data_IF_456054130998
#
_entry.id   IF_456054130998
#
_cell.length_a   1.000
_cell.length_b   1.000
_cell.length_c   1.000
_cell.angle_alpha   90.00
_cell.angle_beta   90.00
_cell.angle_gamma   90.00
#
_symmetry.space_group_name_H-M   'P 1'
#
loop_
_entity.id
_entity.type
_entity.pdbx_description
1 polymer ?
#
# COMPACT_ATOMS: atom_id res chain seq x y z
N UNK A 1 119.33 81.70 11.59
CA UNK A 1 119.74 80.40 12.29
C UNK A 1 117.81 80.55 12.96
N UNK A 2 117.37 81.09 13.54
CA UNK A 2 116.01 81.21 14.22
C UNK A 2 115.01 81.28 13.05
N UNK A 3 114.62 81.42 12.13
CA UNK A 3 113.77 81.65 10.97
C UNK A 3 113.52 79.77 10.80
N UNK A 4 114.89 79.62 10.64
CA UNK A 4 115.11 77.95 9.63
C UNK A 4 114.44 77.37 10.77
N UNK A 5 114.95 77.26 11.72
CA UNK A 5 114.41 76.29 13.02
C UNK A 5 112.51 76.53 13.29
N UNK A 6 112.11 77.83 12.99
CA UNK A 6 110.45 78.18 13.05
C UNK A 6 110.03 77.34 12.04
N UNK A 7 110.50 77.18 10.40
CA UNK A 7 110.09 76.89 9.29
C UNK A 7 110.10 75.39 9.94
N UNK A 8 111.26 74.54 9.97
CA UNK A 8 111.34 73.61 10.68
C UNK A 8 110.13 72.66 11.18
N UNK A 9 110.16 73.60 12.90
CA UNK A 9 108.78 73.21 13.30
C UNK A 9 107.83 73.45 12.97
N UNK A 10 106.91 74.82 12.03
CA UNK A 10 106.38 74.61 11.08
C UNK A 10 105.91 72.80 10.76
N UNK A 11 106.82 72.67 9.48
CA UNK A 11 107.23 71.65 9.02
C UNK A 11 106.28 69.91 9.32
N UNK A 12 107.11 70.41 10.82
CA UNK A 12 106.96 69.15 11.41
C UNK A 12 105.53 68.54 12.36
N UNK A 13 105.37 70.24 12.48
CA UNK A 13 103.69 70.35 12.63
C UNK A 13 102.97 70.16 12.00
N UNK A 14 102.65 70.46 10.56
CA UNK A 14 102.30 70.12 9.43
C UNK A 14 102.18 68.70 9.35
N UNK A 15 103.53 68.34 9.21
CA UNK A 15 103.51 66.62 8.95
C UNK A 15 102.67 65.46 9.92
N UNK A 16 102.64 66.03 11.28
CA UNK A 16 102.52 65.54 12.55
C UNK A 16 100.83 65.36 12.25
N UNK A 17 100.63 67.01 11.37
CA UNK A 17 98.82 66.84 11.51
C UNK A 17 98.15 66.08 10.13
N UNK A 18 98.81 66.22 8.98
CA UNK A 18 98.80 65.14 8.03
C UNK A 18 98.64 63.92 8.19
N UNK A 19 99.52 63.24 9.06
CA UNK A 19 99.56 61.99 10.05
C UNK A 19 98.42 61.94 10.51
N UNK A 20 98.04 62.80 11.49
CA UNK A 20 96.84 62.47 11.86
C UNK A 20 95.19 62.39 11.23
N UNK A 21 95.39 63.07 10.58
CA UNK A 21 94.55 63.22 9.42
C UNK A 21 94.30 61.81 8.94
N UNK A 22 95.23 61.49 7.86
CA UNK A 22 95.45 59.85 7.67
C UNK A 22 95.18 58.28 7.99
N UNK A 23 95.45 58.95 9.51
CA UNK A 23 94.82 58.09 10.27
C UNK A 23 93.20 58.19 10.65
N UNK A 24 92.92 59.49 10.80
CA UNK A 24 91.09 59.85 11.00
C UNK A 24 90.20 59.45 10.19
N UNK A 25 91.16 59.29 8.53
CA UNK A 25 90.76 59.01 7.68
C UNK A 25 90.25 57.34 6.93
N UNK A 26 91.48 56.64 7.77
CA UNK A 26 91.35 54.84 7.81
C UNK A 26 90.45 54.84 8.63
N UNK A 27 90.55 55.15 10.58
CA UNK A 27 89.52 54.89 11.11
C UNK A 27 88.11 55.17 10.62
N UNK A 28 87.85 56.56 9.89
CA UNK A 28 86.81 56.40 9.08
C UNK A 28 86.07 55.65 8.15
N UNK A 29 87.10 55.03 7.34
CA UNK A 29 86.90 54.40 6.54
C UNK A 29 86.59 52.89 7.01
N UNK A 30 87.24 52.15 8.26
CA UNK A 30 86.93 51.33 8.81
C UNK A 30 85.21 51.15 9.61
N UNK A 31 85.14 52.47 10.31
CA UNK A 31 83.62 52.09 10.65
C UNK A 31 82.72 52.12 9.35
N UNK A 32 82.61 52.93 8.53
CA UNK A 32 82.56 53.22 7.23
C UNK A 32 81.63 51.98 6.81
N UNK A 33 82.71 50.72 6.52
CA UNK A 33 82.51 49.63 6.20
C UNK A 33 81.90 48.76 6.99
N UNK A 34 81.75 48.87 8.29
CA UNK A 34 81.79 48.06 9.64
C UNK A 34 80.10 48.47 9.34
N UNK A 35 79.48 49.94 9.49
CA UNK A 35 78.62 50.52 8.95
C UNK A 35 77.16 50.28 7.48
N UNK A 36 78.22 49.91 6.71
CA UNK A 36 77.58 49.50 5.69
C UNK A 36 77.29 47.49 5.56
N UNK A 37 78.51 47.31 6.34
CA UNK A 37 78.30 45.47 6.41
C UNK A 37 76.86 45.13 7.25
N UNK A 38 76.52 46.13 8.43
CA UNK A 38 75.25 45.92 9.62
C UNK A 38 74.23 46.45 9.05
N UNK A 39 74.01 47.21 7.86
CA UNK A 39 72.95 47.94 7.16
C UNK A 39 72.60 46.66 6.33
N UNK A 40 73.32 46.20 5.10
CA UNK A 40 73.38 44.88 4.17
C UNK A 40 72.78 44.02 5.12
N UNK A 41 73.44 43.23 6.29
CA UNK A 41 72.86 42.62 7.24
C UNK A 41 71.04 42.83 7.57
N UNK A 42 71.07 43.63 8.34
CA UNK A 42 69.70 44.58 8.67
C UNK A 42 68.76 44.11 7.43
N UNK A 43 69.00 45.07 6.21
CA UNK A 43 68.15 45.10 5.42
C UNK A 43 67.83 43.49 4.74
N UNK A 44 68.63 42.56 4.71
CA UNK A 44 68.44 41.30 4.55
C UNK A 44 67.66 40.18 5.27
N UNK A 45 67.68 40.64 6.41
CA UNK A 45 67.29 39.93 7.89
C UNK A 45 65.57 40.81 7.89
N UNK A 46 65.45 42.15 7.47
CA UNK A 46 64.12 42.61 7.13
C UNK A 46 63.44 42.30 6.35
N UNK A 47 64.36 41.52 4.74
CA UNK A 47 63.45 41.25 4.05
C UNK A 47 62.65 39.62 4.47
N UNK A 48 64.02 38.95 4.94
CA UNK A 48 62.75 37.55 5.06
C UNK A 48 61.99 37.53 6.18
N UNK A 49 62.86 38.69 7.02
CA UNK A 49 60.84 38.44 8.16
C UNK A 49 59.56 39.16 7.17
N UNK A 50 59.68 39.78 6.12
CA UNK A 50 58.68 40.14 5.53
C UNK A 50 58.15 39.22 4.89
N UNK A 51 59.27 38.41 4.07
CA UNK A 51 58.45 37.22 3.24
C UNK A 51 58.19 36.12 4.01
N UNK A 52 58.72 36.15 5.63
CA UNK A 52 58.06 34.99 6.10
C UNK A 52 56.61 35.24 6.79
N UNK A 53 56.41 36.56 7.09
CA UNK A 53 55.17 37.22 7.35
C UNK A 53 53.90 36.91 6.27
N UNK A 54 54.78 37.35 5.01
CA UNK A 54 54.09 37.37 4.21
C UNK A 54 53.06 35.68 3.41
N UNK A 55 53.85 34.47 3.99
CA UNK A 55 53.61 32.91 4.06
C UNK A 55 52.81 33.21 4.86
N UNK A 56 53.52 33.31 6.00
CA UNK A 56 52.51 32.95 7.53
C UNK A 56 51.06 33.79 6.78
N UNK A 57 50.66 34.96 6.32
CA UNK A 57 49.50 35.42 5.92
C UNK A 57 49.07 34.87 5.28
N UNK A 58 49.63 33.96 4.08
CA UNK A 58 48.62 33.37 3.51
C UNK A 58 48.56 32.08 4.13
N UNK A 59 49.16 31.53 4.55
CA UNK A 59 48.86 30.13 4.97
C UNK A 59 47.71 30.14 6.27
N UNK A 60 47.74 31.55 7.16
CA UNK A 60 46.21 32.01 7.63
C UNK A 60 44.95 31.80 7.18
N UNK A 61 44.90 32.51 5.99
CA UNK A 61 44.14 32.75 4.79
C UNK A 61 43.32 31.16 4.42
N UNK A 62 44.56 30.54 4.00
CA UNK A 62 44.17 29.12 3.33
C UNK A 62 43.36 28.25 4.87
N UNK A 63 44.06 28.08 5.93
CA UNK A 63 43.47 27.45 6.61
C UNK A 63 41.93 28.05 7.27
N UNK A 64 42.03 29.70 6.85
CA UNK A 64 40.00 30.03 7.42
C UNK A 64 39.66 29.63 6.39
N UNK A 65 39.65 29.59 5.30
CA UNK A 65 38.80 29.17 4.35
C UNK A 65 38.95 27.56 4.16
N UNK A 66 39.52 26.87 4.49
CA UNK A 66 39.53 25.49 5.46
C UNK A 66 38.27 25.47 6.02
N UNK A 67 38.62 25.97 7.38
CA UNK A 67 37.98 26.03 8.29
C UNK A 67 35.80 26.48 8.03
N UNK A 68 36.37 27.33 7.13
CA UNK A 68 34.81 28.05 7.42
C UNK A 68 33.80 27.07 6.22
N UNK A 69 34.68 26.46 4.73
CA UNK A 69 34.55 25.13 4.30
C UNK A 69 33.93 23.87 4.97
N UNK A 70 34.78 23.73 6.02
CA UNK A 70 34.43 22.51 7.16
C UNK A 70 33.14 22.78 8.19
N UNK A 71 32.74 23.82 8.21
CA UNK A 71 32.12 24.04 9.35
C UNK A 71 30.06 24.26 8.31
N UNK A 72 30.55 24.60 6.81
CA UNK A 72 29.23 24.39 6.00
C UNK A 72 29.05 23.25 5.78
N UNK A 73 29.82 21.86 5.18
CA UNK A 73 29.96 20.79 5.73
C UNK A 73 29.24 19.92 6.39
N UNK A 74 29.76 20.57 7.72
CA UNK A 74 29.30 19.90 8.77
C UNK A 74 27.50 20.47 9.09
N UNK A 75 27.76 21.49 8.80
CA UNK A 75 26.06 22.02 9.11
C UNK A 75 25.09 21.32 7.83
N UNK A 76 25.87 21.05 6.90
CA UNK A 76 25.08 20.44 5.65
C UNK A 76 24.59 18.58 6.34
N UNK A 77 26.12 18.14 6.72
CA UNK A 77 25.64 16.69 7.12
C UNK A 77 24.69 16.89 8.27
N UNK A 78 24.32 17.60 9.12
CA UNK A 78 23.87 17.41 10.39
C UNK A 78 21.96 17.79 9.94
N UNK A 79 21.89 18.20 8.75
CA UNK A 79 20.72 18.59 7.93
C UNK A 79 20.48 17.25 7.40
N UNK A 80 21.27 16.92 6.44
CA UNK A 80 21.17 15.49 6.07
C UNK A 80 20.36 14.43 7.08
N UNK A 81 21.80 14.49 8.56
CA UNK A 81 21.14 12.95 9.01
C UNK A 81 19.71 13.57 9.78
N UNK A 82 19.18 14.86 9.98
CA UNK A 82 17.87 15.14 10.47
C UNK A 82 16.56 14.74 9.37
N UNK A 83 16.93 14.98 8.56
CA UNK A 83 16.02 14.49 7.26
C UNK A 83 15.97 12.84 7.02
N UNK A 84 16.58 12.38 7.30
CA UNK A 84 16.89 10.91 7.14
C UNK A 84 16.57 10.33 8.21
N UNK A 85 16.75 11.04 9.53
CA UNK A 85 15.92 10.26 11.09
C UNK A 85 14.36 10.39 10.26
N UNK A 86 14.11 11.77 10.00
CA UNK A 86 11.95 12.16 9.67
C UNK A 86 11.84 11.13 8.59
N UNK A 87 12.45 11.08 7.42
CA UNK A 87 12.28 9.77 6.67
C UNK A 87 11.89 8.42 7.28
N UNK A 88 12.89 7.94 8.06
CA UNK A 88 12.97 6.67 8.54
C UNK A 88 11.51 6.68 9.43
N UNK A 89 11.50 7.84 10.84
CA UNK A 89 10.47 8.09 11.40
C UNK A 89 9.18 7.78 10.64
N UNK A 90 8.99 8.37 9.53
CA UNK A 90 7.61 8.74 8.66
C UNK A 90 7.48 6.96 8.10
N UNK A 91 8.73 6.47 7.25
CA UNK A 91 8.29 5.03 7.18
C UNK A 91 7.66 3.96 7.79
N UNK A 92 8.46 4.18 9.17
CA UNK A 92 7.83 3.22 10.50
C UNK A 92 6.32 3.30 10.88
N UNK A 93 6.21 5.15 11.14
CA UNK A 93 4.35 5.19 11.35
C UNK A 93 3.63 4.42 10.28
N UNK A 94 3.94 4.90 8.35
CA UNK A 94 3.49 4.33 7.46
C UNK A 94 2.82 2.57 7.91
N UNK A 95 4.11 2.29 8.01
CA UNK A 95 3.93 0.70 8.18
C UNK A 95 2.60 0.72 9.18
N UNK A 96 3.13 0.90 10.47
CA UNK A 96 2.44 0.55 11.48
C UNK A 96 0.65 0.87 11.20
N UNK A 97 0.60 2.60 10.55
CA UNK A 97 -0.84 2.13 9.77
C UNK A 97 -1.34 1.24 8.99
N UNK A 98 -0.77 0.83 7.66
CA UNK A 98 -0.74 -0.33 6.98
C UNK A 98 -1.35 -1.19 7.97
N UNK A 99 -0.21 -2.05 8.69
CA UNK A 99 -1.08 -3.08 9.59
C UNK A 99 -1.87 -2.64 9.94
N UNK A 100 -2.20 -1.35 10.92
CA UNK A 100 -3.78 -1.02 11.58
C UNK A 100 -4.85 -1.45 10.57
N UNK A 101 -4.59 -0.72 9.43
CA UNK A 101 -5.70 -0.95 8.52
C UNK A 101 -5.94 -2.22 7.50
N UNK A 102 -4.78 -3.26 7.82
CA UNK A 102 -4.83 -4.78 7.64
C UNK A 102 -6.03 -5.18 8.42
N UNK A 103 -5.47 -5.15 9.81
CA UNK A 103 -6.54 -5.72 10.80
C UNK A 103 -7.77 -5.35 10.82
N UNK A 104 -7.90 -3.98 10.61
CA UNK A 104 -9.17 -3.46 10.82
C UNK A 104 -9.93 -4.10 9.13
N UNK A 105 -9.66 -4.24 8.17
CA UNK A 105 -10.01 -4.45 6.78
C UNK A 105 -10.21 -6.30 7.09
N UNK A 106 -9.43 -7.11 7.45
CA UNK A 106 -9.83 -8.39 7.88
C UNK A 106 -11.29 -8.42 8.90
N UNK A 107 -10.98 -7.56 10.11
CA UNK A 107 -12.14 -7.55 10.62
C UNK A 107 -13.49 -7.51 10.17
N UNK A 108 -13.46 -6.83 9.66
CA UNK A 108 -14.82 -6.21 8.72
C UNK A 108 -15.05 -7.42 7.43
N UNK A 109 -14.45 -7.32 6.33
CA UNK A 109 -13.77 -8.67 6.32
C UNK A 109 -15.10 -10.33 6.31
N UNK A 110 -14.21 -10.92 7.99
CA UNK A 110 -15.13 -11.32 8.58
C UNK A 110 -16.50 -11.57 8.65
N UNK A 111 -16.59 -9.78 9.56
CA UNK A 111 -17.65 -9.97 10.05
C UNK A 111 -18.96 -9.72 8.90
N UNK A 112 -18.40 -9.36 7.47
CA UNK A 112 -19.46 -8.94 6.60
C UNK A 112 -19.84 -10.66 6.23
N UNK A 113 -18.61 -11.40 6.45
CA UNK A 113 -19.02 -12.75 5.76
C UNK A 113 -19.87 -13.68 7.04
N UNK A 114 -20.05 -13.85 8.12
CA UNK A 114 -20.74 -13.48 9.15
C UNK A 114 -22.26 -13.47 9.23
N UNK A 115 -21.97 -12.28 8.97
CA UNK A 115 -23.42 -11.72 8.68
C UNK A 115 -24.21 -11.87 7.28
N UNK A 116 -23.33 -12.02 6.14
CA UNK A 116 -23.81 -12.84 4.89
C UNK A 116 -24.71 -13.93 5.14
N UNK A 117 -24.05 -14.98 5.72
CA UNK A 117 -24.30 -16.80 6.41
C UNK A 117 -25.59 -16.38 7.37
N UNK A 118 -25.88 -15.83 8.19
CA UNK A 118 -26.83 -15.67 9.19
C UNK A 118 -27.78 -15.14 8.15
N UNK A 119 -27.67 -14.15 7.58
CA UNK A 119 -28.74 -13.29 6.55
C UNK A 119 -29.60 -14.72 6.26
N UNK A 120 -28.27 -15.59 4.98
CA UNK A 120 -29.10 -16.85 4.23
C UNK A 120 -29.25 -17.73 4.95
N UNK A 121 -29.05 -17.99 6.29
CA UNK A 121 -30.20 -19.21 7.28
C UNK A 121 -31.28 -18.24 7.42
N UNK A 122 -31.33 -16.61 7.65
CA UNK A 122 -32.68 -16.84 8.15
C UNK A 122 -33.54 -16.37 6.75
N UNK A 123 -32.92 -16.13 5.43
CA UNK A 123 -34.23 -16.06 4.40
C UNK A 123 -34.31 -17.83 4.54
N UNK A 124 -33.46 -18.50 4.53
CA UNK A 124 -33.77 -19.99 4.23
C UNK A 124 -35.18 -20.34 5.40
N UNK A 125 -34.85 -19.73 6.82
CA UNK A 125 -35.88 -20.37 7.10
C UNK A 125 -37.30 -19.45 7.48
N UNK A 126 -37.04 -18.62 6.71
CA UNK A 126 -38.27 -17.39 6.29
C UNK A 126 -39.41 -18.33 5.45
N UNK A 127 -38.35 -18.57 4.13
CA UNK A 127 -39.18 -19.34 3.47
C UNK A 127 -39.89 -20.46 4.11
N UNK A 128 -39.33 -21.85 4.84
CA UNK A 128 -39.90 -22.25 5.03
C UNK A 128 -41.21 -22.17 6.10
N UNK A 129 -41.35 -21.08 6.71
CA UNK A 129 -42.22 -20.81 7.79
C UNK A 129 -43.32 -20.54 6.97
N UNK A 130 -42.99 -19.66 5.53
CA UNK A 130 -43.91 -19.09 5.04
C UNK A 130 -44.87 -20.34 4.28
N UNK A 131 -44.16 -21.35 3.42
CA UNK A 131 -44.54 -22.14 2.73
C UNK A 131 -45.39 -23.29 3.96
N UNK A 132 -44.45 -23.20 5.67
CA UNK A 132 -45.66 -24.18 6.63
C UNK A 132 -47.07 -23.73 6.33
N UNK A 133 -47.01 -22.15 7.08
CA UNK A 133 -48.24 -21.30 6.79
C UNK A 133 -48.88 -21.32 5.77
N UNK A 134 -48.80 -21.62 4.69
CA UNK A 134 -49.37 -21.72 3.14
C UNK A 134 -49.93 -23.49 3.12
N UNK A 135 -49.74 -23.79 3.96
CA UNK A 135 -50.15 -25.17 4.17
C UNK A 135 -51.18 -25.32 5.10
N UNK A 136 -50.99 -25.11 6.11
CA UNK A 136 -51.38 -24.72 7.47
C UNK A 136 -52.81 -24.03 7.33
N UNK A 137 -52.48 -23.08 6.51
CA UNK A 137 -53.85 -22.19 5.88
C UNK A 137 -54.50 -23.04 4.61
N UNK A 138 -54.55 -23.70 3.99
CA UNK A 138 -55.31 -24.72 3.12
C UNK A 138 -55.98 -25.60 3.64
N UNK A 139 -54.91 -26.27 5.04
CA UNK A 139 -55.91 -27.23 5.55
C UNK A 139 -56.73 -26.85 6.43
N UNK A 140 -56.99 -25.09 7.03
CA UNK A 140 -57.89 -24.39 7.67
C UNK A 140 -58.95 -24.31 7.01
N UNK A 141 -58.70 -23.73 5.41
CA UNK A 141 -59.77 -23.53 4.51
C UNK A 141 -60.60 -24.85 4.47
N UNK A 142 -59.83 -25.75 3.86
CA UNK A 142 -60.44 -27.37 3.84
C UNK A 142 -61.27 -27.39 5.11
N UNK A 143 -60.97 -27.39 6.81
CA UNK A 143 -61.31 -27.91 7.72
C UNK A 143 -63.27 -26.96 7.96
N UNK A 144 -62.81 -25.60 7.66
CA UNK A 144 -63.95 -24.73 7.87
C UNK A 144 -65.10 -24.90 6.49
N UNK A 145 -64.55 -25.56 5.26
CA UNK A 145 -65.69 -25.81 4.32
C UNK A 145 -66.08 -26.93 4.47
N UNK A 146 -65.55 -28.01 5.32
CA UNK A 146 -66.29 -29.70 5.68
C UNK A 146 -67.19 -29.30 7.21
N UNK A 147 -67.09 -28.42 7.64
CA UNK A 147 -67.76 -27.35 9.11
C UNK A 147 -69.24 -26.92 8.53
N UNK A 148 -68.93 -26.20 7.26
CA UNK A 148 -70.54 -26.42 6.75
C UNK A 148 -70.72 -26.29 5.98
N UNK A 149 -71.30 -28.11 6.09
CA UNK A 149 -71.62 -29.11 5.52
C UNK A 149 -72.87 -29.52 6.65
N UNK A 150 -74.03 -29.02 6.42
CA UNK A 150 -75.15 -29.48 7.41
C UNK A 150 -75.74 -30.47 7.44
N UNK A 151 -75.29 -31.05 6.14
CA UNK A 151 -76.72 -32.46 6.04
C UNK A 151 -75.39 -33.92 5.52
N UNK A 152 -75.45 -35.01 5.80
CA UNK A 152 -74.84 -36.10 5.78
C UNK A 152 -74.97 -36.59 4.39
N UNK A 153 -75.81 -36.49 3.61
CA UNK A 153 -76.19 -36.53 1.83
C UNK A 153 -75.39 -35.88 1.48
N UNK A 154 -75.02 -34.20 1.36
CA UNK A 154 -74.06 -33.67 1.09
C UNK A 154 -72.52 -33.78 1.20
N UNK A 155 -72.33 -34.57 2.61
CA UNK A 155 -70.60 -35.23 2.77
C UNK A 155 -70.83 -35.48 2.37
N UNK A 156 -72.04 -37.16 2.11
CA UNK A 156 -71.04 -38.02 1.19
C UNK A 156 -71.30 -37.70 -0.31
N UNK A 157 -72.33 -36.90 -0.66
CA UNK A 157 -71.92 -36.46 -2.11
C UNK A 157 -70.66 -35.65 -2.62
N UNK A 158 -70.07 -35.13 -1.49
CA UNK A 158 -68.63 -34.01 -1.81
C UNK A 158 -67.48 -35.28 -1.89
N UNK A 159 -67.88 -36.38 -1.22
CA UNK A 159 -66.70 -37.44 -1.14
C UNK A 159 -66.66 -38.39 -2.65
N UNK A 160 -68.23 -38.46 -2.78
CA UNK A 160 -68.24 -39.28 -3.74
C UNK A 160 -67.68 -38.64 -5.16
N UNK A 161 -67.46 -37.50 -4.87
CA UNK A 161 -67.38 -36.10 -6.01
C UNK A 161 -65.76 -36.38 -6.05
N UNK A 162 -65.03 -36.17 -5.24
CA UNK A 162 -63.41 -36.23 -4.79
C UNK A 162 -63.08 -37.31 -5.21
N UNK A 163 -63.72 -38.90 -5.11
CA UNK A 163 -63.05 -39.75 -4.99
C UNK A 163 -63.59 -39.98 -6.50
N UNK A 164 -64.66 -39.81 -7.54
CA UNK A 164 -64.65 -39.92 -8.82
C UNK A 164 -63.63 -38.90 -9.63
N UNK A 165 -63.13 -37.80 -9.08
CA UNK A 165 -62.20 -37.07 -9.80
C UNK A 165 -61.29 -37.58 -9.28
N UNK A 166 -60.90 -38.14 -8.65
CA UNK A 166 -59.32 -38.74 -8.06
C UNK A 166 -59.03 -39.98 -9.03
N UNK A 167 -59.79 -41.06 -9.42
CA UNK A 167 -60.35 -41.83 -10.31
C UNK A 167 -60.40 -41.71 -11.87
N UNK A 168 -60.46 -40.32 -12.22
CA UNK A 168 -60.69 -39.74 -13.42
C UNK A 168 -58.97 -39.07 -13.80
N UNK A 169 -59.36 -39.77 -15.43
CA UNK A 169 -58.28 -39.31 -16.14
C UNK A 169 -57.97 -37.88 -16.37
N UNK A 170 -56.41 -37.55 -15.99
CA UNK A 170 -56.82 -35.91 -15.86
C UNK A 170 -56.07 -35.20 -16.91
N UNK A 171 -56.04 -36.11 -18.23
CA UNK A 171 -55.97 -35.43 -19.96
C UNK A 171 -57.48 -35.19 -20.49
N UNK A 172 -58.25 -36.42 -20.39
CA UNK A 172 -59.45 -36.05 -21.15
C UNK A 172 -60.87 -35.33 -19.40
N UNK A 173 -60.61 -35.90 -18.62
CA UNK A 173 -61.43 -35.28 -17.12
C UNK A 173 -62.78 -36.31 -17.70
N UNK A 174 -62.56 -37.00 -18.38
CA UNK A 174 -63.89 -38.11 -18.70
C UNK A 174 -63.85 -39.19 -18.54
N UNK A 175 -62.76 -40.03 -18.65
CA UNK A 175 -62.96 -41.27 -18.74
C UNK A 175 -62.15 -41.95 -17.35
N UNK A 176 -62.48 -43.28 -16.92
CA UNK A 176 -61.21 -43.58 -15.46
C UNK A 176 -59.53 -43.58 -15.84
N UNK A 177 -58.72 -43.52 -14.80
CA UNK A 177 -58.06 -43.59 -15.34
C UNK A 177 -57.57 -45.59 -14.99
N UNK A 178 -56.71 -46.00 -16.47
CA UNK A 178 -56.62 -47.38 -16.20
C UNK A 178 -55.15 -47.81 -17.30
N UNK A 179 -54.16 -46.59 -17.22
CA UNK A 179 -53.37 -46.72 -18.46
C UNK A 179 -52.12 -46.26 -17.19
N UNK A 180 -50.74 -47.03 -17.11
CA UNK A 180 -50.04 -46.48 -16.45
C UNK A 180 -48.59 -45.84 -17.43
N UNK A 181 -47.73 -45.35 -16.95
CA UNK A 181 -46.44 -44.61 -17.90
C UNK A 181 -45.43 -44.95 -17.17
N UNK A 182 -44.62 -46.36 -17.22
CA UNK A 182 -43.46 -46.83 -16.38
C UNK A 182 -42.87 -45.96 -15.71
N UNK A 183 -41.94 -45.18 -16.69
CA UNK A 183 -41.11 -44.51 -15.93
C UNK A 183 -41.16 -43.39 -15.47
N UNK A 184 -42.89 -42.96 -15.24
CA UNK A 184 -42.62 -41.63 -14.25
C UNK A 184 -44.02 -41.83 -13.14
N UNK A 185 -44.47 -43.21 -13.73
CA UNK A 185 -45.19 -43.65 -12.53
C UNK A 185 -46.90 -42.85 -12.44
N UNK A 186 -46.83 -42.17 -13.75
CA UNK A 186 -48.59 -41.43 -13.98
C UNK A 186 -49.03 -42.25 -14.86
N UNK A 187 -51.04 -41.76 -13.95
CA UNK A 187 -51.55 -42.37 -14.26
C UNK A 187 -52.81 -41.94 -15.41
N UNK A 188 -53.67 -42.30 -16.51
CA UNK A 188 -54.15 -41.98 -17.50
C UNK A 188 -55.40 -42.68 -17.91
N UNK A 189 -56.37 -42.31 -18.69
CA UNK A 189 -56.91 -43.24 -19.80
C UNK A 189 -55.98 -43.88 -20.94
N UNK A 190 -55.95 -44.98 -21.18
CA UNK A 190 -55.35 -45.64 -22.48
C UNK A 190 -56.12 -45.04 -23.45
N UNK A 191 -56.82 -44.43 -24.09
CA UNK A 191 -56.97 -44.20 -25.32
C UNK A 191 -56.47 -42.23 -25.34
N UNK A 192 -55.90 -41.94 -24.23
CA UNK A 192 -54.85 -40.84 -24.11
C UNK A 192 -53.99 -40.67 -24.35
N UNK A 193 -53.13 -42.03 -23.42
CA UNK A 193 -51.96 -42.70 -23.46
C UNK A 193 -51.50 -42.68 -25.52
N UNK A 194 -52.40 -44.11 -25.76
CA UNK A 194 -52.33 -44.38 -27.26
C UNK A 194 -52.36 -43.15 -28.06
N UNK A 195 -53.31 -42.72 -28.13
CA UNK A 195 -53.60 -40.98 -29.18
C UNK A 195 -52.49 -40.48 -29.19
N UNK A 196 -51.73 -39.76 -27.79
CA UNK A 196 -50.63 -39.22 -28.14
C UNK A 196 -50.02 -40.22 -28.47
N UNK A 197 -49.52 -41.66 -28.26
CA UNK A 197 -48.30 -42.57 -28.83
C UNK A 197 -48.61 -42.15 -30.28
N UNK A 198 -49.53 -42.57 -30.88
CA UNK A 198 -50.21 -42.89 -32.32
C UNK A 198 -49.74 -41.50 -33.03
N UNK A 199 -49.99 -40.12 -32.15
CA UNK A 199 -49.83 -39.22 -32.90
C UNK A 199 -48.02 -38.34 -32.96
N UNK A 200 -46.97 -39.03 -32.46
CA UNK A 200 -45.74 -38.92 -31.75
C UNK A 200 -45.62 -37.92 -31.00
N UNK A 201 -46.26 -37.99 -30.17
CA UNK A 201 -46.74 -36.53 -28.95
C UNK A 201 -45.84 -37.49 -27.86
N UNK A 202 -44.97 -38.15 -28.08
CA UNK A 202 -44.44 -39.30 -26.76
C UNK A 202 -43.69 -38.89 -25.57
N UNK A 203 -44.43 -37.82 -24.95
CA UNK A 203 -44.56 -37.27 -23.60
C UNK A 203 -45.70 -37.25 -22.62
N UNK A 204 -45.23 -37.36 -21.50
CA UNK A 204 -46.04 -37.45 -20.30
C UNK A 204 -46.74 -36.29 -20.25
N UNK A 205 -48.33 -36.21 -20.05
CA UNK A 205 -49.31 -35.16 -20.17
C UNK A 205 -48.71 -34.36 -18.83
N UNK A 206 -48.26 -35.12 -17.57
CA UNK A 206 -48.21 -34.16 -16.30
C UNK A 206 -46.68 -33.65 -15.76
N UNK A 207 -45.38 -34.63 -16.59
CA UNK A 207 -44.52 -34.32 -15.95
C UNK A 207 -43.46 -33.92 -17.35
N UNK A 208 -44.03 -34.45 -18.63
CA UNK A 208 -43.23 -34.11 -19.78
C UNK A 208 -42.18 -35.47 -20.40
N UNK A 209 -41.70 -36.33 -19.02
CA UNK A 209 -40.96 -37.15 -19.45
C UNK A 209 -41.46 -37.94 -20.78
N UNK A 210 -40.69 -38.33 -21.64
CA UNK A 210 -40.61 -39.50 -22.64
C UNK A 210 -40.83 -40.50 -22.61
N UNK A 211 -41.98 -41.15 -23.26
CA UNK A 211 -42.40 -43.01 -23.35
C UNK A 211 -42.47 -43.57 -24.67
N UNK A 212 -41.84 -44.53 -25.04
CA UNK A 212 -41.89 -45.79 -25.85
C UNK A 212 -42.70 -46.45 -25.82
N UNK A 213 -42.98 -47.38 -27.06
CA UNK A 213 -43.86 -48.15 -27.31
C UNK A 213 -44.04 -49.32 -26.03
N UNK A 214 -43.29 -49.72 -25.18
CA UNK A 214 -42.96 -50.77 -24.34
C UNK A 214 -43.32 -49.78 -22.67
N UNK A 215 -43.11 -47.75 -22.67
CA UNK A 215 -43.45 -47.40 -21.35
C UNK A 215 -44.48 -47.33 -20.71
N UNK A 216 -45.75 -47.78 -21.43
CA UNK A 216 -47.54 -47.98 -20.91
C UNK A 216 -47.63 -48.95 -20.87
N UNK A 217 -48.90 -49.43 -20.25
CA UNK A 217 -49.26 -50.34 -20.02
C UNK A 217 -50.55 -50.21 -18.86
N UNK A 218 -51.62 -51.45 -19.89
CA UNK A 218 -53.22 -50.89 -19.35
C UNK A 218 -53.04 -51.66 -17.48
N UNK A 219 -53.73 -51.02 -16.94
CA UNK A 219 -54.39 -51.32 -15.27
C UNK A 219 -55.30 -51.20 -15.37
N UNK A 220 -55.80 -52.33 -14.40
CA UNK A 220 -57.32 -52.34 -13.57
C UNK A 220 -57.20 -52.05 -11.92
N UNK A 221 -58.32 -51.13 -12.79
CA UNK A 221 -57.92 -50.35 -10.61
C UNK A 221 -60.27 -50.91 -10.42
N UNK A 222 -59.93 -51.53 -9.25
CA UNK A 222 -61.06 -52.08 -8.54
C UNK A 222 -61.63 -51.06 -7.43
#
# INVERSE_FOLDING_TARGET
>A
MQEMESIGQAFEELQEQNKKLLEQLREKEEVNLKLMSERIKSTQGQKKIKDEKDLLSKTIQSMENQLAAKIIREQHNESLKKKACEFSQLSTDLKLRLERLDVQFNELRENVIKKASTHEADANKIKRLEEEKSSMKRKLDRAKKMEKLENVDQVIQEENRILRESLTCPSCKVRRKNAILEKCHHVFCFECIRQRYDNRRRKCPKCNAAFGANDYHRIYLE
#
